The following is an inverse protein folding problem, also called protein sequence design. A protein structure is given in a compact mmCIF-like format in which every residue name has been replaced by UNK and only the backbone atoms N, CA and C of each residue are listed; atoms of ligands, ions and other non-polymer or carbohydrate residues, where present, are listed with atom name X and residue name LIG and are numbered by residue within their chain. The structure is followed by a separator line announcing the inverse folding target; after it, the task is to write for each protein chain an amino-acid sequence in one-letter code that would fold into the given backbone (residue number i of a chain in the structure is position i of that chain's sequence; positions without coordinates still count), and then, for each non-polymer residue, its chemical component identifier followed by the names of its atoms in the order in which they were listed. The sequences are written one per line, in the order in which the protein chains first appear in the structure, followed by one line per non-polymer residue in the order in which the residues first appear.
data_IF_262461536841
#
_entry.id   IF_262461536841
#
_cell.length_a   1.000
_cell.length_b   1.000
_cell.length_c   1.000
_cell.angle_alpha   90.00
_cell.angle_beta   90.00
_cell.angle_gamma   90.00
#
_symmetry.space_group_name_H-M   'P 1'
#
loop_
_entity.id
_entity.type
_entity.pdbx_description
1 polymer ?
#
# COMPACT_ATOMS: atom_id res chain seq x y z
N UNK A 1 -13.95 13.64 13.75
CA UNK A 1 -12.72 13.35 13.29
C UNK A 1 -12.91 12.05 13.91
N UNK A 2 -12.82 10.77 13.14
CA UNK A 2 -12.22 9.51 14.04
C UNK A 2 -10.36 9.61 14.24
N UNK A 3 -10.23 8.61 15.29
CA UNK A 3 -8.64 8.58 15.34
C UNK A 3 -7.94 8.13 14.38
N UNK A 4 -8.66 7.43 13.04
CA UNK A 4 -8.22 7.15 12.18
C UNK A 4 -8.12 8.30 10.76
N UNK A 5 -8.34 9.19 11.13
CA UNK A 5 -8.80 10.65 10.56
C UNK A 5 -7.74 11.41 10.61
N UNK A 6 -7.34 11.52 12.23
CA UNK A 6 -6.44 12.34 12.49
C UNK A 6 -4.96 11.48 12.34
N UNK A 7 -4.75 10.71 12.05
CA UNK A 7 -3.72 9.87 11.80
C UNK A 7 -3.29 9.64 10.47
N UNK A 8 -4.58 9.51 9.47
CA UNK A 8 -4.16 9.54 8.07
C UNK A 8 -4.79 11.02 6.86
N UNK A 9 -4.52 11.90 7.94
CA UNK A 9 -5.45 13.51 7.26
C UNK A 9 -6.82 13.33 6.31
N UNK A 10 -7.29 14.74 6.81
CA UNK A 10 -8.55 14.13 6.40
C UNK A 10 -8.61 14.39 4.91
N UNK A 11 -8.01 13.71 4.06
CA UNK A 11 -8.28 13.30 2.70
C UNK A 11 -7.98 11.70 2.88
N UNK A 12 -8.10 10.88 3.70
CA UNK A 12 -7.46 9.74 3.80
C UNK A 12 -5.99 9.03 3.16
N UNK A 13 -5.89 7.99 3.43
CA UNK A 13 -4.23 7.69 2.73
C UNK A 13 -3.66 8.08 1.45
N UNK A 14 -2.96 8.72 1.21
CA UNK A 14 -2.12 8.95 -0.12
C UNK A 14 -1.88 7.66 -0.49
N UNK A 15 -1.98 7.63 -1.85
CA UNK A 15 -2.30 8.38 -2.97
C UNK A 15 -3.73 8.22 -3.37
N UNK A 16 -4.63 7.71 -2.92
CA UNK A 16 -6.08 7.48 -3.33
C UNK A 16 -6.79 8.34 -3.85
N UNK A 17 -7.45 9.03 -2.54
CA UNK A 17 -8.07 10.59 -2.54
C UNK A 17 -7.40 11.11 -3.41
N UNK A 18 -6.36 11.58 -3.86
CA UNK A 18 -5.53 12.33 -5.18
C UNK A 18 -6.12 11.88 -6.28
N UNK A 19 -6.34 10.30 -6.55
CA UNK A 19 -6.41 10.02 -7.67
C UNK A 19 -7.93 9.98 -8.06
N UNK A 20 -8.70 9.65 -6.78
CA UNK A 20 -10.34 9.69 -7.45
C UNK A 20 -10.37 11.14 -7.49
N UNK A 21 -9.74 12.62 -7.07
CA UNK A 21 -10.31 13.61 -7.35
C UNK A 21 -9.58 14.26 -9.15
N UNK A 22 -8.52 13.34 -9.32
CA UNK A 22 -8.27 13.65 -10.42
C UNK A 22 -9.13 13.53 -11.82
N UNK A 23 -9.66 12.13 -11.71
CA UNK A 23 -10.41 11.45 -12.67
C UNK A 23 -12.34 11.90 -12.43
N UNK A 24 -12.64 12.66 -11.29
CA UNK A 24 -14.19 13.09 -10.95
C UNK A 24 -13.77 14.40 -10.64
N UNK A 25 -12.81 15.07 -10.95
CA UNK A 25 -13.07 16.41 -9.97
C UNK A 25 -13.75 16.96 -8.24
N UNK A 26 -13.22 17.99 -8.34
CA UNK A 26 -13.02 18.16 -6.51
C UNK A 26 -11.86 18.06 -5.74
N UNK A 27 -11.96 18.69 -5.10
CA UNK A 27 -10.22 18.57 -3.89
C UNK A 27 -10.41 16.67 -3.21
N UNK A 28 -9.30 16.52 -2.81
CA UNK A 28 -9.20 14.95 -2.38
C UNK A 28 -9.67 14.48 -1.02
N UNK A 29 -10.36 15.95 -0.45
CA UNK A 29 -10.87 15.77 0.83
C UNK A 29 -11.96 15.49 0.71
N UNK A 30 -12.67 15.48 -0.73
CA UNK A 30 -14.34 15.51 -0.65
C UNK A 30 -13.92 13.97 -0.88
N UNK A 31 -12.90 13.29 -1.16
CA UNK A 31 -12.95 11.70 -1.65
C UNK A 31 -12.40 11.21 -0.57
N UNK A 32 -12.24 11.31 0.18
CA UNK A 32 -11.97 10.52 1.22
C UNK A 32 -12.18 8.54 1.67
N UNK A 33 -13.71 9.06 1.65
CA UNK A 33 -14.25 7.41 1.89
C UNK A 33 -13.97 6.91 0.35
N UNK A 34 -14.30 7.39 -0.55
CA UNK A 34 -13.40 7.07 -2.39
C UNK A 34 -12.65 6.35 -2.45
N UNK A 35 -11.42 7.05 -1.77
CA UNK A 35 -9.97 6.97 -1.89
C UNK A 35 -10.01 5.74 -1.04
N UNK A 36 -10.07 5.63 0.53
CA UNK A 36 -10.05 4.77 1.34
C UNK A 36 -10.48 3.62 0.58
N UNK A 37 -11.55 2.90 0.03
CA UNK A 37 -11.90 1.79 -0.81
C UNK A 37 -10.70 1.43 -1.69
N UNK A 38 -10.58 2.58 -2.16
CA UNK A 38 -10.04 2.39 -3.66
C UNK A 38 -8.20 1.95 -2.79
N UNK A 39 -7.84 2.36 -1.84
CA UNK A 39 -6.65 1.76 -1.66
C UNK A 39 -6.33 0.43 -0.70
N UNK A 40 -8.06 0.18 -0.22
CA UNK A 40 -8.27 -1.78 0.11
C UNK A 40 -8.18 -2.31 -0.97
N UNK A 41 -9.21 -1.55 -1.79
CA UNK A 41 -8.87 -2.52 -3.38
C UNK A 41 -7.12 -2.80 -3.85
N UNK A 42 -6.80 -1.58 -4.08
CA UNK A 42 -5.27 -1.74 -4.34
C UNK A 42 -4.07 -2.75 -3.09
N UNK A 43 -4.57 -2.92 -1.80
CA UNK A 43 -4.16 -3.87 -0.63
C UNK A 43 -4.15 -4.97 -1.12
N UNK A 44 -5.87 -5.41 -1.47
CA UNK A 44 -5.97 -6.91 -1.35
C UNK A 44 -5.49 -7.31 -3.51
N UNK A 45 -5.34 -6.61 -4.09
CA UNK A 45 -4.47 -6.84 -5.13
C UNK A 45 -3.46 -6.90 -5.15
N UNK A 46 -2.61 -6.14 -4.48
CA UNK A 46 -1.11 -6.60 -4.34
C UNK A 46 -0.52 -7.55 -3.73
N UNK A 47 -1.75 -7.73 -2.54
CA UNK A 47 -1.21 -8.89 -1.75
C UNK A 47 -1.95 -10.75 -2.31
N UNK A 48 -2.64 -10.67 -3.66
CA UNK A 48 -2.78 -11.33 -3.92
C UNK A 48 -1.79 -11.55 -5.47
N UNK A 49 -1.09 -10.90 -5.81
CA UNK A 49 -0.28 -10.51 -7.02
C UNK A 49 1.08 -11.19 -6.44
N UNK A 50 1.54 -10.71 -5.14
CA UNK A 50 2.74 -11.12 -4.26
C UNK A 50 2.71 -12.67 -4.07
N UNK A 51 0.98 -13.20 -3.66
CA UNK A 51 0.97 -14.51 -3.18
C UNK A 51 1.04 -15.25 -4.48
N UNK A 52 0.43 -15.06 -5.54
CA UNK A 52 0.29 -15.87 -6.33
C UNK A 52 1.62 -16.07 -7.06
N UNK A 53 2.44 -14.65 -7.33
CA UNK A 53 3.74 -14.50 -8.48
C UNK A 53 4.90 -14.52 -7.70
N UNK A 54 4.92 -14.53 -6.73
CA UNK A 54 6.51 -15.36 -5.84
C UNK A 54 5.98 -16.85 -5.90
N UNK A 55 5.43 -17.59 -6.25
CA UNK A 55 5.87 -19.28 -6.42
C UNK A 55 5.71 -19.08 -7.97
N UNK A 56 5.07 -18.42 -8.82
CA UNK A 56 4.92 -18.15 -10.37
C UNK A 56 6.45 -18.37 -11.05
N UNK A 57 7.57 -16.75 -10.02
CA UNK A 57 8.62 -16.57 -10.03
C UNK A 57 9.92 -17.41 -9.27
N UNK A 58 9.50 -19.15 -9.01
CA UNK A 58 10.19 -20.05 -8.23
C UNK A 58 10.40 -19.71 -6.71
N UNK A 59 9.85 -18.29 -5.73
CA UNK A 59 9.94 -17.77 -4.92
C UNK A 59 9.30 -19.11 -3.64
N UNK A 60 10.10 -19.64 -2.82
CA UNK A 60 9.15 -20.24 -1.99
C UNK A 60 9.08 -19.58 -1.06
N UNK A 61 7.57 -19.72 -0.07
CA UNK A 61 6.35 -19.30 1.16
C UNK A 61 6.46 -20.02 2.20
N UNK A 62 7.08 -21.68 1.74
CA UNK A 62 7.47 -22.23 3.00
C UNK A 62 7.82 -21.95 3.91
N UNK A 63 8.55 -21.30 4.41
CA UNK A 63 9.30 -20.60 5.39
C UNK A 63 8.90 -19.32 5.83
N UNK A 64 8.78 -19.13 6.73
CA UNK A 64 7.91 -17.86 7.33
C UNK A 64 9.00 -16.74 7.71
N UNK A 65 10.32 -17.47 7.72
CA UNK A 65 11.69 -15.90 7.74
C UNK A 65 11.72 -15.71 6.05
N UNK A 66 11.59 -16.99 5.17
CA UNK A 66 11.97 -15.90 3.84
C UNK A 66 10.73 -15.50 3.42
N UNK A 67 9.83 -16.19 3.73
CA UNK A 67 8.20 -15.27 2.96
C UNK A 67 8.01 -13.67 3.96
N UNK A 68 8.47 -13.84 4.93
CA UNK A 68 8.88 -12.48 6.00
C UNK A 68 9.67 -11.59 5.21
N UNK A 69 10.54 -11.97 4.87
CA UNK A 69 12.05 -10.95 4.33
C UNK A 69 11.18 -10.76 2.38
N UNK A 70 10.80 -11.99 1.99
CA UNK A 70 10.10 -11.53 0.25
C UNK A 70 9.31 -10.44 0.49
N UNK A 71 8.46 -10.74 1.53
CA UNK A 71 6.87 -9.48 1.98
C UNK A 71 8.03 -8.06 2.28
N UNK A 72 8.41 -8.13 2.92
CA UNK A 72 9.37 -6.85 3.05
C UNK A 72 9.70 -6.33 2.07
N UNK A 73 10.83 -7.12 1.26
CA UNK A 73 10.90 -6.32 -0.25
C UNK A 73 9.74 -6.00 -0.79
N UNK A 74 8.63 -6.64 -1.32
CA UNK A 74 7.40 -6.08 -2.02
C UNK A 74 7.13 -4.79 -1.48
N UNK A 75 7.05 -4.67 0.29
CA UNK A 75 6.26 -3.83 0.52
C UNK A 75 6.78 -2.53 0.29
N UNK A 76 8.17 -2.38 -0.03
CA UNK A 76 9.44 -1.81 0.13
C UNK A 76 8.83 -1.20 -1.51
N UNK A 77 9.18 -2.24 -2.63
CA UNK A 77 8.76 -1.94 -3.98
C UNK A 77 7.56 -1.06 -4.35
N UNK A 78 6.28 -1.71 -3.60
CA UNK A 78 5.31 -0.62 -3.32
C UNK A 78 5.08 0.21 -3.22
N UNK A 79 6.12 0.47 -1.95
CA UNK A 79 6.18 1.93 -1.56
C UNK A 79 6.90 3.17 -2.64
N UNK A 80 7.97 2.80 -2.99
CA UNK A 80 8.45 3.53 -4.33
C UNK A 80 7.89 3.40 -5.37
N UNK A 81 6.89 2.42 -5.60
CA UNK A 81 5.37 2.86 -6.37
C UNK A 81 4.58 3.61 -5.93
N UNK A 82 4.12 3.61 -5.26
CA UNK A 82 3.10 4.79 -4.26
C UNK A 82 3.67 5.72 -4.67
N UNK A 83 5.12 6.35 -4.27
CA UNK A 83 5.60 7.06 -3.83
C UNK A 83 5.90 8.52 -5.39
N UNK A 84 7.17 7.36 -6.35
CA UNK A 84 7.83 7.65 -7.50
C UNK A 84 6.24 7.59 -8.58
N UNK A 85 5.78 6.63 -8.39
CA UNK A 85 4.72 6.45 -10.23
C UNK A 85 3.59 7.22 -9.37
N UNK A 86 3.04 6.94 -8.68
CA UNK A 86 1.36 7.23 -8.51
C UNK A 86 1.57 9.02 -7.92
N UNK A 87 2.21 9.23 -6.95
CA UNK A 87 2.48 10.75 -6.05
C UNK A 87 3.36 11.57 -7.47
N UNK A 88 4.35 10.88 -7.17
CA UNK A 88 5.34 12.50 -8.21
C UNK A 88 4.96 12.15 -9.72
N UNK A 89 4.81 11.06 -10.33
CA UNK A 89 4.73 10.99 -11.93
C UNK A 89 3.24 11.05 -12.02
N UNK A 90 2.14 10.56 -11.76
CA UNK A 90 0.65 10.77 -12.35
C UNK A 90 -0.27 11.73 -11.55
N UNK A 91 -0.03 12.17 -10.09
CA UNK A 91 -0.47 13.28 -9.09
C UNK A 91 0.48 14.70 -9.51
N UNK A 92 1.64 14.78 -9.76
CA UNK A 92 2.44 15.55 -9.52
C UNK A 92 2.72 16.57 -8.05
N UNK A 93 2.41 15.46 -7.17
CA UNK A 93 2.45 15.09 -5.83
C UNK A 93 3.88 15.04 -5.28
N UNK A 94 4.33 16.15 -4.54
CA UNK A 94 5.88 16.02 -3.70
C UNK A 94 5.62 15.21 -2.57
N UNK A 95 5.81 14.45 -2.21
CA UNK A 95 5.40 13.86 -0.65
C UNK A 95 6.84 14.68 0.26
N UNK A 96 6.38 15.21 1.09
CA UNK A 96 6.76 16.04 2.43
C UNK A 96 7.65 14.85 3.67
N UNK A 97 8.56 14.90 4.12
CA UNK A 97 8.90 14.51 5.48
C UNK A 97 7.70 12.97 5.71
N UNK A 98 6.82 13.66 6.58
CA UNK A 98 5.94 13.02 7.58
C UNK A 98 5.10 12.08 6.23
N UNK A 99 4.97 12.40 4.97
CA UNK A 99 3.73 11.29 4.57
C UNK A 99 5.02 10.16 4.09
N UNK A 100 6.27 10.57 3.77
CA UNK A 100 7.33 9.56 3.51
C UNK A 100 7.71 8.73 4.46
N UNK A 101 7.47 9.08 5.94
CA UNK A 101 8.31 8.27 7.02
C UNK A 101 6.47 7.24 7.12
N UNK A 102 5.49 8.04 7.09
CA UNK A 102 4.30 7.31 7.15
C UNK A 102 3.80 6.13 6.91
N UNK A 103 3.99 6.82 5.21
CA UNK A 103 3.66 5.94 3.87
C UNK A 103 4.83 4.79 3.76
N UNK A 104 6.41 4.86 3.89
CA UNK A 104 6.74 3.95 3.97
C UNK A 104 7.02 2.88 5.35
N UNK A 105 6.61 3.55 6.27
CA UNK A 105 5.89 2.64 7.56
C UNK A 105 4.81 1.55 7.56
N UNK A 106 3.68 1.90 6.75
CA UNK A 106 2.80 1.43 6.66
C UNK A 106 2.79 0.28 5.57
N UNK A 107 3.37 0.31 4.69
CA UNK A 107 4.60 -0.25 4.01
C UNK A 107 4.83 -1.30 4.01
N UNK A 108 5.65 -1.37 5.27
CA UNK A 108 6.83 -2.02 5.56
C UNK A 108 5.76 -2.96 6.45
N UNK A 109 5.15 -2.72 7.65
CA UNK A 109 4.44 -3.06 8.39
C UNK A 109 3.02 -4.10 7.50
N UNK A 110 2.75 -4.24 6.40
CA UNK A 110 1.53 -4.41 4.92
C UNK A 110 2.60 -5.91 4.66
N UNK A 111 3.76 -5.41 3.82
CA UNK A 111 4.73 -6.35 3.50
C UNK A 111 5.19 -7.31 4.46
N UNK A 112 5.50 -7.03 5.58
CA UNK A 112 5.89 -7.91 6.84
C UNK A 112 4.95 -8.83 7.36
N UNK A 113 3.62 -8.62 7.67
CA UNK A 113 2.37 -9.00 8.16
C UNK A 113 1.87 -9.71 6.73
N UNK A 114 1.86 -9.51 5.43
CA UNK A 114 1.38 -10.52 4.72
C UNK A 114 2.36 -11.40 4.32
N UNK A 115 3.99 -11.41 4.31
CA UNK A 115 5.31 -12.66 4.62
C UNK A 115 4.53 -12.83 5.70
N UNK A 116 4.63 -12.86 6.73
CA UNK A 116 3.95 -13.70 7.66
C UNK A 116 2.53 -14.57 7.82
N UNK A 117 2.02 -14.23 7.47
CA UNK A 117 0.31 -14.89 7.17
C UNK A 117 0.90 -15.41 6.03
N UNK A 118 1.01 -15.27 4.74
CA UNK A 118 1.56 -16.61 3.76
C UNK A 118 2.16 -17.97 4.20
N UNK A 119 3.61 -17.47 4.75
CA UNK A 119 4.69 -17.94 5.23
C UNK A 119 4.30 -18.86 6.55
N UNK A 120 2.91 -18.49 7.16
CA UNK A 120 2.27 -19.29 8.21
C UNK A 120 1.25 -20.48 7.84
N UNK A 121 0.88 -20.26 6.21
CA UNK A 121 0.04 -21.20 5.92
C UNK A 121 -1.28 -20.89 6.08
N UNK A 122 -1.42 -19.69 6.36
CA UNK A 122 -3.23 -19.11 6.94
C UNK A 122 -4.20 -19.07 5.78
N UNK A 123 -3.43 -18.76 4.37
CA UNK A 123 -3.84 -18.45 2.93
C UNK A 123 -3.61 -20.03 2.18
N UNK A 124 -2.53 -21.05 2.32
CA UNK A 124 -2.28 -21.75 1.80
C UNK A 124 -1.98 -23.46 2.10
#
# INVERSE_FOLDING_TARGET
MTIVMTVMGDGGPPPTAGLVAKFAGGEPEDHAMPGMVLHVIYGVVAGAVFAVGAPLLGLGLGSIAVAVVLGLVYGLVLMIGGMMFWMRMVLGMEPDRDTMVMFGTVHVVYGVLLGAFLGAGILA
#
